data_IF_917913400133
#
_entry.id   IF_917913400133
#
_cell.length_a   1.000
_cell.length_b   1.000
_cell.length_c   1.000
_cell.angle_alpha   90.00
_cell.angle_beta   90.00
_cell.angle_gamma   90.00
#
_symmetry.space_group_name_H-M   'P 1'
#
loop_
_entity.id
_entity.type
_entity.pdbx_description
1 polymer ?
#
# COMPACT_ATOMS: atom_id res chain seq x y z
N UNK A 1 -33.51 11.63 14.33
CA UNK A 1 -32.71 10.67 13.00
C UNK A 1 -31.78 11.25 11.90
N UNK A 2 -31.34 12.40 11.68
CA UNK A 2 -30.16 12.70 11.09
C UNK A 2 -28.70 12.34 11.99
N UNK A 3 -28.51 12.31 13.35
CA UNK A 3 -27.54 11.66 13.71
C UNK A 3 -27.31 10.52 13.60
N UNK A 4 -28.75 9.21 13.42
CA UNK A 4 -28.29 7.91 13.53
C UNK A 4 -28.03 7.48 12.16
N UNK A 5 -28.24 8.13 10.99
CA UNK A 5 -27.94 8.38 9.88
C UNK A 5 -26.62 8.86 9.37
N UNK A 6 -25.79 9.57 9.77
CA UNK A 6 -24.64 10.54 9.88
C UNK A 6 -23.47 9.32 10.69
N UNK A 7 -24.47 8.38 11.67
CA UNK A 7 -23.68 7.14 12.74
C UNK A 7 -23.35 5.88 11.80
N UNK A 8 -24.28 5.71 11.14
CA UNK A 8 -24.67 4.28 10.35
C UNK A 8 -23.56 4.52 9.35
N UNK A 9 -23.63 5.63 8.14
CA UNK A 9 -23.01 5.91 7.72
C UNK A 9 -21.65 6.01 7.71
N UNK A 10 -21.14 6.33 8.80
CA UNK A 10 -19.35 6.49 9.23
C UNK A 10 -19.34 4.93 9.83
N UNK A 11 -19.81 4.31 10.51
CA UNK A 11 -19.72 2.77 10.40
C UNK A 11 -19.77 1.93 9.96
N UNK A 12 -20.33 2.11 8.68
CA UNK A 12 -20.14 1.38 7.55
C UNK A 12 -18.48 2.06 6.36
N UNK A 13 -18.76 3.29 6.45
CA UNK A 13 -17.23 3.60 6.20
C UNK A 13 -15.94 3.01 6.82
N UNK A 14 -16.51 2.92 8.13
CA UNK A 14 -15.45 2.38 8.95
C UNK A 14 -15.20 0.60 8.36
N UNK A 15 -16.15 -0.43 8.30
CA UNK A 15 -16.03 -1.11 7.47
C UNK A 15 -15.32 -1.49 6.41
N UNK A 16 -15.92 -0.79 5.42
CA UNK A 16 -15.24 -0.53 4.04
C UNK A 16 -13.10 -0.33 4.39
N UNK A 17 -12.83 0.52 4.88
CA UNK A 17 -11.70 1.17 5.48
C UNK A 17 -10.72 0.27 6.07
N UNK A 18 -11.70 -0.92 7.00
CA UNK A 18 -10.86 -1.98 7.61
C UNK A 18 -11.03 -3.14 6.00
N UNK A 19 -11.84 -3.49 5.36
CA UNK A 19 -11.65 -4.36 4.34
C UNK A 19 -10.69 -4.00 3.74
N UNK A 20 -10.67 -2.97 3.46
CA UNK A 20 -9.25 -2.28 2.82
C UNK A 20 -7.73 -2.58 3.20
N UNK A 21 -7.67 -2.50 4.47
CA UNK A 21 -6.81 -2.58 5.31
C UNK A 21 -6.50 -3.93 5.55
N UNK A 22 -7.39 -4.85 5.71
CA UNK A 22 -7.21 -6.31 5.64
C UNK A 22 -6.30 -6.88 4.41
N UNK A 23 -6.96 -6.52 3.04
CA UNK A 23 -6.18 -6.66 1.79
C UNK A 23 -5.09 -6.19 1.73
N UNK A 24 -4.50 -4.72 2.14
CA UNK A 24 -3.07 -4.52 2.24
C UNK A 24 -2.37 -5.25 3.00
N UNK A 25 -2.82 -5.40 4.31
CA UNK A 25 -1.94 -6.26 4.66
C UNK A 25 -1.61 -7.14 4.25
N UNK A 26 -2.35 -8.14 4.15
CA UNK A 26 -1.77 -9.32 2.59
C UNK A 26 -0.78 -9.16 2.03
N UNK A 27 -0.47 -8.14 1.67
CA UNK A 27 0.46 -7.70 0.33
C UNK A 27 1.65 -8.68 0.67
N UNK A 28 2.25 -8.31 1.52
CA UNK A 28 3.60 -8.74 2.11
C UNK A 28 3.70 -9.85 2.03
N UNK A 29 2.70 -11.04 2.80
CA UNK A 29 3.50 -11.92 3.30
C UNK A 29 2.75 -12.94 1.57
N UNK A 30 1.99 -12.49 0.86
CA UNK A 30 1.54 -13.15 -0.47
C UNK A 30 2.55 -12.95 -1.55
N UNK A 31 3.16 -11.66 -0.96
CA UNK A 31 4.42 -11.49 -2.06
C UNK A 31 5.53 -12.28 -1.98
N UNK A 32 5.39 -12.87 0.06
CA UNK A 32 6.83 -13.70 -0.12
C UNK A 32 6.56 -14.87 -0.38
N UNK A 33 5.32 -15.23 -0.73
CA UNK A 33 4.89 -16.49 -1.31
C UNK A 33 4.94 -16.98 -3.22
N UNK A 34 4.84 -15.76 -3.62
CA UNK A 34 5.18 -15.28 -4.83
C UNK A 34 6.33 -15.68 -5.46
N UNK A 35 7.41 -14.78 -4.35
CA UNK A 35 8.33 -15.14 -4.52
C UNK A 35 9.66 -16.17 -4.92
N UNK A 36 9.06 -17.38 -3.98
CA UNK A 36 9.70 -18.01 -3.79
C UNK A 36 9.24 -19.18 -5.66
N UNK A 37 8.62 -18.48 -6.46
CA UNK A 37 8.61 -18.86 -7.59
C UNK A 37 8.69 -17.74 -9.54
N UNK A 38 8.84 -17.04 -8.89
CA UNK A 38 8.61 -15.35 -9.89
C UNK A 38 9.25 -14.68 -9.32
N UNK A 39 9.74 -13.38 -10.42
CA UNK A 39 10.81 -12.52 -9.84
C UNK A 39 9.87 -11.06 -9.98
N UNK A 40 10.09 -10.30 -9.02
CA UNK A 40 9.79 -8.69 -8.25
C UNK A 40 8.71 -8.49 -9.71
N UNK A 41 9.57 -8.19 -11.05
CA UNK A 41 9.07 -7.63 -12.19
C UNK A 41 7.78 -8.32 -12.68
N UNK A 42 7.64 -9.74 -12.76
CA UNK A 42 6.94 -10.39 -13.24
C UNK A 42 5.64 -10.35 -11.96
N UNK A 43 5.80 -10.17 -10.59
CA UNK A 43 4.92 -10.02 -9.71
C UNK A 43 4.07 -8.58 -9.65
N UNK A 44 5.02 -7.72 -10.17
CA UNK A 44 4.79 -6.68 -10.31
C UNK A 44 3.66 -6.17 -11.44
N UNK A 45 4.35 -6.30 -12.70
CA UNK A 45 3.41 -6.52 -13.72
C UNK A 45 2.03 -7.12 -14.07
N UNK A 46 2.61 -8.62 -13.36
CA UNK A 46 1.11 -9.58 -13.62
C UNK A 46 -0.10 -9.44 -12.43
N UNK A 47 0.43 -8.74 -11.91
CA UNK A 47 -0.55 -8.53 -10.48
C UNK A 47 -1.41 -7.00 -11.37
N UNK A 48 -0.47 -5.69 -11.49
CA UNK A 48 -1.22 -4.94 -12.18
C UNK A 48 -2.25 -5.31 -13.41
N UNK A 49 -1.65 -5.88 -14.41
CA UNK A 49 -3.12 -6.54 -15.37
C UNK A 49 -4.16 -7.02 -14.71
N UNK A 50 -3.82 -7.67 -14.08
CA UNK A 50 -5.16 -8.41 -13.34
C UNK A 50 -5.76 -7.92 -12.64
N UNK A 51 -5.27 -6.60 -12.08
CA UNK A 51 -6.14 -5.09 -11.59
C UNK A 51 -6.58 -4.69 -12.57
N UNK A 52 -5.61 -4.49 -13.46
CA UNK A 52 -6.08 -3.52 -14.53
C UNK A 52 -7.22 -3.87 -15.04
N UNK A 53 -7.60 -5.53 -15.47
CA UNK A 53 -8.92 -6.02 -15.99
C UNK A 53 -10.01 -5.83 -15.51
N UNK A 54 -9.79 -6.34 -14.32
CA UNK A 54 -10.57 -5.94 -13.24
C UNK A 54 -11.43 -4.22 -12.42
N UNK A 55 -10.41 -3.42 -13.07
CA UNK A 55 -10.07 -1.90 -13.06
C UNK A 55 -11.53 -1.33 -14.85
N UNK A 56 -10.85 -2.42 -15.52
CA UNK A 56 -11.71 -1.79 -17.03
C UNK A 56 -13.46 -2.60 -17.01
N UNK A 57 -13.69 -3.74 -16.22
CA UNK A 57 -15.02 -4.35 -15.88
C UNK A 57 -15.65 -3.14 -14.89
N UNK A 58 -15.01 -3.00 -14.26
CA UNK A 58 -15.95 -2.04 -13.49
C UNK A 58 -15.92 -0.26 -14.22
N UNK A 59 -14.80 0.33 -14.96
CA UNK A 59 -15.31 1.86 -15.84
C UNK A 59 -16.36 1.19 -16.62
N UNK A 60 -16.27 -0.03 -17.46
CA UNK A 60 -17.40 -0.14 -18.18
C UNK A 60 -19.05 -0.66 -17.41
N UNK A 61 -19.18 -1.05 -16.36
CA UNK A 61 -20.27 -1.36 -15.75
C UNK A 61 -20.97 0.39 -14.77
N UNK A 62 -19.82 0.48 -14.45
CA UNK A 62 -20.19 1.83 -13.69
C UNK A 62 -20.27 3.06 -15.19
N UNK A 63 -20.17 2.82 -16.51
CA UNK A 63 -20.18 4.02 -17.19
C UNK A 63 -19.52 5.21 -16.53
N UNK A 64 -18.69 5.25 -16.02
CA UNK A 64 -17.08 5.97 -15.36
C UNK A 64 -17.33 7.03 -16.18
N UNK A 65 -16.61 8.25 -16.03
CA UNK A 65 -16.47 9.53 -17.15
C UNK A 65 -15.02 9.07 -17.44
N UNK A 66 -14.96 9.52 -18.46
CA UNK A 66 -13.15 9.25 -18.73
C UNK A 66 -12.29 10.94 -18.55
N UNK A 67 -11.18 10.66 -17.80
CA UNK A 67 -10.36 11.52 -17.71
C UNK A 67 -10.39 12.53 -18.49
N UNK A 68 -10.39 13.76 -18.09
CA UNK A 68 -10.08 14.96 -18.49
C UNK A 68 -8.24 14.97 -18.88
N UNK A 69 -7.90 15.89 -19.82
CA UNK A 69 -6.50 15.76 -20.24
C UNK A 69 -5.55 16.59 -19.04
N UNK A 70 -5.70 17.12 -18.41
CA UNK A 70 -5.25 17.16 -17.68
C UNK A 70 -5.57 16.84 -16.32
N UNK A 71 -5.91 15.54 -16.01
CA UNK A 71 -6.37 14.93 -15.23
C UNK A 71 -4.86 13.28 -15.21
N UNK A 72 -4.49 13.52 -17.27
CA UNK A 72 -3.55 12.07 -17.37
C UNK A 72 -2.42 11.85 -16.52
N UNK A 73 -1.73 13.28 -16.38
CA UNK A 73 -0.51 13.27 -16.20
C UNK A 73 -0.36 12.67 -14.46
N UNK A 74 -1.57 13.68 -13.92
CA UNK A 74 -1.23 13.25 -11.80
C UNK A 74 -1.67 11.71 -11.90
N UNK A 75 -2.44 11.01 -12.68
CA UNK A 75 -3.04 9.76 -12.58
C UNK A 75 -1.71 8.58 -13.18
N UNK A 76 -1.02 8.83 -14.08
CA UNK A 76 0.26 8.01 -14.46
C UNK A 76 1.38 8.58 -13.10
N UNK A 77 1.47 9.59 -13.06
CA UNK A 77 2.86 9.48 -12.08
C UNK A 77 1.47 9.36 -10.56
N UNK A 78 1.00 8.98 -10.02
CA UNK A 78 0.33 8.37 -9.42
C UNK A 78 0.12 6.64 -9.49
N UNK A 79 -0.02 6.57 -10.65
CA UNK A 79 0.31 4.94 -10.48
C UNK A 79 1.21 4.45 -10.80
N UNK A 80 2.03 5.42 -11.70
CA UNK A 80 3.47 4.90 -11.42
C UNK A 80 4.37 4.63 -10.03
N UNK A 81 3.60 5.24 -8.91
CA UNK A 81 4.31 4.99 -7.67
C UNK A 81 3.34 3.95 -7.05
N UNK A 82 2.24 4.13 -7.02
CA UNK A 82 1.65 3.08 -6.41
C UNK A 82 1.29 1.36 -7.33
N UNK A 83 1.17 1.55 -8.34
CA UNK A 83 0.88 0.33 -8.86
C UNK A 83 2.48 -0.29 -9.27
N UNK A 84 3.87 0.40 -10.29
CA UNK A 84 4.82 -0.20 -10.21
C UNK A 84 5.67 -0.19 -8.63
N UNK A 85 6.33 1.17 -8.73
CA UNK A 85 7.15 1.95 -7.88
C UNK A 85 7.11 1.19 -6.65
N UNK A 86 6.26 1.47 -5.74
CA UNK A 86 5.75 0.28 -4.63
C UNK A 86 6.07 -0.89 -4.84
N UNK A 87 5.38 -1.71 -5.55
CA UNK A 87 5.06 -3.32 -5.35
C UNK A 87 6.38 -3.75 -5.94
N UNK A 88 7.41 -2.95 -7.13
CA UNK A 88 8.53 -3.41 -7.24
C UNK A 88 9.89 -3.42 -6.36
N UNK A 89 9.70 -2.19 -5.57
CA UNK A 89 10.82 -1.86 -4.86
C UNK A 89 10.56 -2.75 -3.65
N UNK A 90 9.30 -3.06 -2.90
CA UNK A 90 8.97 -3.82 -2.28
C UNK A 90 9.15 -4.94 -2.14
N UNK A 91 8.95 -5.90 -3.57
CA UNK A 91 8.89 -7.23 -3.79
C UNK A 91 11.35 -7.43 -3.92
N UNK A 92 11.63 -6.45 -4.38
CA UNK A 92 13.30 -6.80 -3.70
C UNK A 92 13.82 -6.67 -2.91
N UNK A 93 13.20 -6.17 -1.67
CA UNK A 93 13.22 -5.81 -0.81
C UNK A 93 13.23 -7.08 -0.19
N UNK A 94 12.02 -7.72 -0.25
CA UNK A 94 11.73 -8.91 0.31
C UNK A 94 11.96 -10.32 0.23
N UNK A 95 13.22 -10.50 -1.09
CA UNK A 95 13.53 -11.28 -1.52
C UNK A 95 14.96 -11.65 -0.46
N UNK A 96 15.02 -10.63 0.53
CA UNK A 96 16.50 -10.96 1.12
C UNK A 96 15.80 -10.73 3.35
N UNK A 97 14.48 -10.45 2.95
CA UNK A 97 14.10 -9.87 4.66
C UNK A 97 12.92 -11.10 4.75
N UNK A 98 12.28 -11.11 6.12
CA UNK A 98 11.07 -11.73 6.37
C UNK A 98 9.91 -10.91 6.08
N UNK A 99 9.23 -11.12 5.86
CA UNK A 99 7.56 -9.62 5.78
C UNK A 99 7.51 -9.43 6.93
N UNK A 100 7.48 -9.50 8.31
CA UNK A 100 7.51 -9.17 9.43
C UNK A 100 8.18 -7.93 9.41
N UNK A 101 9.65 -7.97 8.78
CA UNK A 101 11.05 -6.99 8.96
C UNK A 101 10.09 -5.76 7.72
N UNK A 102 9.78 -6.32 6.89
CA UNK A 102 9.29 -5.20 5.99
C UNK A 102 7.86 -4.80 6.36
N UNK A 103 6.87 -5.32 7.20
CA UNK A 103 6.31 -4.61 7.96
C UNK A 103 6.01 -3.81 8.50
N UNK A 104 7.51 -3.51 9.23
CA UNK A 104 7.81 -2.58 10.75
C UNK A 104 8.80 -1.11 9.92
N UNK A 105 9.35 -1.77 8.87
CA UNK A 105 9.68 -0.80 7.65
C UNK A 105 8.84 0.23 6.95
N UNK A 106 8.21 -0.49 6.61
CA UNK A 106 6.70 0.20 5.88
C UNK A 106 5.74 0.86 6.58
N UNK A 107 5.66 0.51 8.10
CA UNK A 107 4.72 0.82 8.92
C UNK A 107 4.92 2.53 9.27
N UNK A 108 6.13 2.99 8.82
CA UNK A 108 6.18 4.53 8.69
C UNK A 108 5.19 5.04 7.44
N UNK A 109 5.00 4.20 6.71
CA UNK A 109 4.40 4.84 5.31
C UNK A 109 3.50 6.05 5.52
N UNK A 110 2.58 5.64 6.31
CA UNK A 110 1.51 6.91 6.41
C UNK A 110 2.31 7.99 6.88
N UNK A 111 3.39 8.07 8.28
CA UNK A 111 4.05 9.37 8.36
C UNK A 111 4.68 10.01 7.21
N UNK A 112 5.20 9.13 6.74
CA UNK A 112 5.96 9.60 5.29
C UNK A 112 5.17 10.35 4.37
N UNK A 113 4.08 9.92 4.28
CA UNK A 113 2.71 10.27 3.42
C UNK A 113 2.18 11.72 3.88
N UNK A 114 2.78 12.16 5.22
CA UNK A 114 1.82 13.07 6.00
C UNK A 114 3.25 14.51 5.70
N UNK A 115 4.60 13.85 5.75
CA UNK A 115 5.82 14.54 5.42
C UNK A 115 5.77 15.09 4.41
N UNK A 116 5.55 14.30 3.64
CA UNK A 116 5.65 14.48 1.81
C UNK A 116 3.98 15.60 1.36
N UNK A 117 3.05 15.31 2.01
CA UNK A 117 2.20 15.96 2.09
C UNK A 117 2.18 17.83 2.08
N UNK A 118 3.46 17.70 3.76
CA UNK A 118 3.40 19.26 4.06
C UNK A 118 4.55 19.80 2.77
N UNK A 119 5.44 18.72 2.39
CA UNK A 119 6.46 19.68 1.66
C UNK A 119 5.77 19.99 0.10
N UNK A 120 4.70 19.47 -0.43
CA UNK A 120 4.47 19.50 -1.56
C UNK A 120 3.72 20.64 -1.35
N UNK A 121 2.58 20.76 -0.44
CA UNK A 121 1.77 21.81 -0.48
C UNK A 121 1.56 22.77 0.58
N UNK A 122 3.12 22.86 1.12
CA UNK A 122 3.59 24.21 1.77
C UNK A 122 3.03 24.32 2.92
N UNK A 123 2.36 23.09 3.85
CA UNK A 123 1.60 23.59 4.74
C UNK A 123 2.59 23.48 6.21
N UNK A 124 2.52 24.41 6.88
CA UNK A 124 3.20 24.72 7.97
C UNK A 124 2.88 23.79 9.41
N UNK A 125 3.78 22.66 9.39
CA UNK A 125 3.33 21.64 10.37
C UNK A 125 4.01 21.77 11.60
N UNK A 126 3.42 21.94 13.09
CA UNK A 126 3.95 22.07 14.36
C UNK A 126 5.27 21.35 14.50
N UNK A 127 6.71 22.08 15.14
CA UNK A 127 7.06 20.99 15.72
C UNK A 127 7.39 19.73 16.29
N UNK A 128 6.12 19.51 16.63
CA UNK A 128 6.01 18.27 17.05
C UNK A 128 5.81 17.33 16.48
N UNK A 129 5.06 17.22 14.70
CA UNK A 129 4.76 16.58 14.07
C UNK A 129 6.19 16.37 13.43
N UNK A 130 7.22 17.49 13.11
CA UNK A 130 8.37 16.95 13.03
C UNK A 130 9.33 15.90 14.00
N UNK A 131 9.05 16.43 15.15
CA UNK A 131 9.79 15.44 16.45
C UNK A 131 9.22 13.76 15.93
N UNK A 132 7.95 13.88 15.88
CA UNK A 132 7.13 12.49 15.37
C UNK A 132 7.84 11.84 14.06
N UNK A 133 8.15 12.72 13.01
CA UNK A 133 8.62 11.73 11.91
C UNK A 133 9.53 11.20 12.22
N UNK A 134 11.02 12.26 13.09
CA UNK A 134 12.33 11.44 13.25
C UNK A 134 12.45 10.87 14.61
N UNK A 135 11.57 10.59 14.96
CA UNK A 135 11.28 9.27 16.12
C UNK A 135 10.71 8.02 15.53
N UNK A 136 9.75 8.37 14.79
CA UNK A 136 9.46 7.00 13.51
C UNK A 136 10.45 6.17 12.64
N UNK A 137 11.42 7.58 11.76
CA UNK A 137 12.47 6.70 11.33
C UNK A 137 13.63 7.03 11.81
N UNK A 138 13.86 6.94 13.02
CA UNK A 138 14.79 6.40 14.32
C UNK A 138 14.10 4.86 14.71
N UNK A 139 13.13 5.04 15.07
CA UNK A 139 12.62 3.51 15.14
C UNK A 139 12.79 2.20 14.40
N UNK A 140 12.51 3.22 13.19
CA UNK A 140 12.84 1.89 11.95
C UNK A 140 14.01 1.51 11.94
N UNK A 141 15.25 2.54 11.57
CA UNK A 141 16.57 2.26 12.05
C UNK A 141 17.15 1.94 12.66
N UNK A 142 16.71 1.49 14.50
CA UNK A 142 16.93 0.86 15.10
C UNK A 142 16.50 -0.20 15.14
N UNK A 143 15.40 -0.80 14.86
CA UNK A 143 14.95 -2.12 14.83
C UNK A 143 15.87 -2.89 13.47
N UNK A 144 16.12 -2.05 12.21
CA UNK A 144 16.63 -2.76 10.92
C UNK A 144 18.04 -2.98 11.57
N UNK A 145 19.02 -2.13 12.13
CA UNK A 145 20.26 -2.40 12.93
C UNK A 145 20.10 -3.43 13.91
N UNK A 146 19.24 -3.62 14.67
CA UNK A 146 18.75 -4.68 15.41
C UNK A 146 18.61 -6.03 15.10
N UNK A 147 17.58 -6.40 14.46
CA UNK A 147 17.52 -7.27 13.49
C UNK A 147 18.68 -8.31 12.74
N UNK A 148 19.88 -7.09 12.05
CA UNK A 148 20.42 -7.62 10.74
C UNK A 148 21.93 -7.46 11.71
N UNK A 149 22.08 -7.45 12.71
CA UNK A 149 23.60 -7.31 13.57
C UNK A 149 24.18 -6.14 13.59
N UNK A 150 23.57 -4.73 13.60
CA UNK A 150 24.07 -3.85 13.13
C UNK A 150 24.55 -3.11 11.84
N UNK A 151 24.19 -3.57 11.02
CA UNK A 151 24.18 -3.05 9.40
C UNK A 151 22.91 -2.60 9.07
N UNK A 152 22.77 -1.86 8.17
CA UNK A 152 21.42 -1.91 7.06
C UNK A 152 22.37 -2.34 5.64
N UNK A 153 20.63 -3.48 5.24
CA UNK A 153 20.89 -4.00 4.08
C UNK A 153 20.44 -3.27 2.82
N UNK A 154 20.81 -3.43 1.58
CA UNK A 154 20.23 -3.25 0.77
C UNK A 154 18.75 -3.44 0.45
N UNK A 155 18.15 -4.36 1.65
CA UNK A 155 17.06 -4.91 1.45
C UNK A 155 16.15 -3.67 1.72
N UNK A 156 16.81 -3.31 3.20
CA UNK A 156 16.07 -1.99 3.78
C UNK A 156 16.06 -0.31 2.97
N UNK A 157 16.92 -0.68 1.97
CA UNK A 157 17.01 0.63 0.88
C UNK A 157 15.96 0.60 -0.01
N UNK A 158 15.46 -1.23 -0.35
CA UNK A 158 14.50 -0.77 -0.85
C UNK A 158 13.16 -0.86 -0.47
N UNK A 159 12.84 -1.38 0.87
CA UNK A 159 11.99 -0.83 1.43
C UNK A 159 11.81 0.58 1.26
N UNK A 160 12.35 1.39 2.16
CA UNK A 160 12.90 3.14 2.32
C UNK A 160 12.01 3.65 1.28
N UNK A 161 12.63 2.85 -0.26
CA UNK A 161 11.87 3.35 -1.39
C UNK A 161 10.63 3.38 -1.87
N UNK A 162 10.51 1.82 -1.47
CA UNK A 162 9.09 1.25 -1.95
C UNK A 162 8.11 2.13 -0.87
N UNK A 163 8.29 3.10 0.38
CA UNK A 163 7.18 3.26 0.84
C UNK A 163 7.40 5.13 0.74
N UNK A 164 8.67 5.04 -0.20
CA UNK A 164 8.62 6.69 -0.85
C UNK A 164 7.79 7.18 -1.89
N UNK A 165 7.93 5.58 -2.61
CA UNK A 165 6.95 5.82 -3.93
C UNK A 165 5.69 5.63 -3.78
N UNK A 166 5.18 4.83 -2.65
CA UNK A 166 3.85 4.79 -2.31
C UNK A 166 3.13 6.29 -1.75
N UNK A 167 4.23 6.95 -0.98
CA UNK A 167 3.76 8.12 -0.38
C UNK A 167 3.71 9.19 -1.09
N UNK A 168 4.68 9.11 -2.34
CA UNK A 168 4.54 10.21 -3.41
C UNK A 168 2.84 10.08 -4.36
N UNK A 169 2.46 8.79 -4.61
CA UNK A 169 1.55 7.88 -4.99
C UNK A 169 0.65 8.71 -4.36
N UNK A 170 0.15 8.77 -2.98
CA UNK A 170 -0.82 8.74 -2.52
C UNK A 170 -0.77 10.17 -2.10
N UNK A 171 -0.01 11.08 -2.29
CA UNK A 171 -0.04 12.90 -2.16
C UNK A 171 -0.53 12.59 -3.57
N UNK A 172 -0.45 12.69 -4.72
CA UNK A 172 -1.24 12.45 -5.73
C UNK A 172 -2.05 12.28 -6.23
N UNK A 173 -2.62 10.83 -5.49
CA UNK A 173 -4.11 9.93 -5.91
C UNK A 173 -4.64 10.83 -4.89
N UNK A 174 -4.82 11.52 -3.66
CA UNK A 174 -5.40 11.96 -2.82
C UNK A 174 -5.49 13.26 -2.92
N UNK A 175 -5.11 14.15 -3.97
CA UNK A 175 -5.35 15.28 -4.10
C UNK A 175 -6.32 15.60 -5.94
N UNK A 176 -6.43 14.04 -6.15
CA UNK A 176 -7.54 13.80 -7.38
C UNK A 176 -8.79 13.51 -7.02
N UNK A 177 -8.50 12.57 -5.44
CA UNK A 177 -9.47 11.71 -5.14
C UNK A 177 -10.46 12.97 -4.08
N UNK A 178 -9.78 14.50 -4.09
CA UNK A 178 -10.67 15.44 -3.45
C UNK A 178 -11.98 16.10 -4.33
N UNK A 179 -11.41 15.77 -5.51
CA UNK A 179 -12.06 16.36 -6.91
C UNK A 179 -13.08 15.10 -7.75
N UNK A 180 -12.74 13.61 -7.26
CA UNK A 180 -13.26 12.42 -8.02
C UNK A 180 -13.49 11.75 -7.04
N UNK A 181 -14.38 10.60 -7.44
CA UNK A 181 -14.76 9.01 -7.10
C UNK A 181 -13.38 8.28 -6.56
N UNK A 182 -13.10 8.29 -4.85
CA UNK A 182 -11.95 7.68 -4.52
C UNK A 182 -11.79 6.25 -6.17
N UNK A 183 -12.45 5.61 -6.14
CA UNK A 183 -12.56 4.25 -6.73
C UNK A 183 -11.59 4.41 -8.19
N UNK A 184 -12.62 5.33 -9.03
CA UNK A 184 -12.23 6.00 -10.20
C UNK A 184 -10.78 6.65 -9.83
N UNK A 185 -9.89 7.01 -9.20
CA UNK A 185 -8.67 7.35 -9.21
C UNK A 185 -7.62 6.45 -9.64
N UNK A 186 -8.16 4.72 -8.65
CA UNK A 186 -7.22 3.83 -8.68
C UNK A 186 -7.58 3.15 -9.96
N UNK A 187 -8.81 2.93 -10.58
CA UNK A 187 -9.18 2.35 -11.86
C UNK A 187 -8.37 2.97 -13.40
N UNK A 188 -9.05 4.35 -13.13
CA UNK A 188 -8.03 4.70 -15.12
C UNK A 188 -6.56 5.09 -14.27
N UNK A 189 -5.79 4.97 -13.21
CA UNK A 189 -4.88 4.72 -13.62
C UNK A 189 -4.18 3.14 -13.72
N UNK A 190 -4.91 2.27 -13.14
CA UNK A 190 -4.73 1.24 -13.63
C UNK A 190 -4.66 0.71 -15.07
N UNK A 191 -6.03 1.46 -15.42
CA UNK A 191 -6.21 1.29 -17.11
C UNK A 191 -5.07 2.29 -18.01
N UNK A 192 -4.83 3.41 -17.52
CA UNK A 192 -3.78 4.17 -17.90
C UNK A 192 -2.61 3.27 -18.43
N UNK A 193 -1.84 2.50 -17.29
CA UNK A 193 -0.88 2.24 -17.15
C UNK A 193 -0.57 0.34 -17.24
N UNK A 194 -1.91 0.12 -18.01
CA UNK A 194 -1.94 -1.52 -18.40
C UNK A 194 -1.34 -2.05 -19.58
N UNK A 195 -1.28 -0.92 -21.03
CA UNK A 195 -0.20 -1.39 -21.52
C UNK A 195 1.27 -1.83 -21.25
N UNK A 196 2.05 -0.69 -20.46
CA UNK A 196 3.18 -1.05 -19.73
C UNK A 196 3.14 -1.89 -19.18
N UNK A 197 2.09 -2.48 -18.36
CA UNK A 197 2.13 -3.88 -17.50
C UNK A 197 2.15 -5.11 -18.21
N UNK A 198 0.93 -5.07 -19.16
CA UNK A 198 1.31 -6.05 -20.38
C UNK A 198 2.54 -6.36 -20.58
N UNK A 199 3.10 -5.04 -21.42
CA UNK A 199 4.26 -5.67 -21.96
C UNK A 199 5.40 -6.44 -20.90
N UNK A 200 5.59 -5.73 -20.06
CA UNK A 200 6.87 -5.79 -18.87
C UNK A 200 5.96 -7.20 -18.53
N UNK A 201 4.93 -7.63 -18.73
CA UNK A 201 4.58 -8.86 -18.01
C UNK A 201 5.17 -10.22 -19.33
N UNK A 202 4.63 -9.51 -20.27
CA UNK A 202 5.13 -10.53 -21.59
C UNK A 202 6.75 -10.82 -21.79
N UNK A 203 7.47 -9.49 -21.41
CA UNK A 203 8.62 -9.57 -21.45
C UNK A 203 10.02 -10.54 -20.33
N UNK A 204 8.96 -10.53 -19.54
CA UNK A 204 9.46 -11.38 -18.54
C UNK A 204 8.88 -12.65 -17.98
N UNK A 205 7.48 -13.20 -19.03
CA UNK A 205 6.99 -14.53 -18.92
C UNK A 205 7.82 -15.55 -18.64
N UNK A 206 8.00 -16.63 -17.84
CA UNK A 206 8.41 -17.34 -17.51
C UNK A 206 8.38 -19.16 -18.16
N UNK A 207 9.17 -19.38 -18.62
CA UNK A 207 9.19 -20.68 -19.31
C UNK A 207 8.34 -21.45 -18.25
N UNK A 208 6.97 -22.80 -18.91
CA UNK A 208 6.51 -23.31 -17.33
C UNK A 208 5.74 -22.70 -16.37
N UNK A 209 5.27 -21.41 -16.65
CA UNK A 209 4.52 -20.84 -15.77
C UNK A 209 3.11 -21.54 -14.66
N UNK A 210 2.80 -22.38 -16.11
CA UNK A 210 1.52 -23.20 -15.15
C UNK A 210 2.04 -23.94 -14.94
N UNK A 211 3.10 -24.58 -14.75
CA UNK A 211 3.60 -25.93 -13.51
C UNK A 211 4.13 -25.18 -12.44
N UNK A 212 4.07 -24.21 -12.11
CA UNK A 212 4.47 -23.23 -10.89
C UNK A 212 3.40 -23.85 -10.13
N UNK A 213 3.76 -23.76 -8.38
CA UNK A 213 3.07 -24.41 -7.59
C UNK A 213 1.63 -23.49 -7.20
N UNK A 214 -0.02 -23.87 -7.05
CA UNK A 214 -0.83 -23.15 -6.97
C UNK A 214 -0.91 -22.23 -5.46
N UNK A 215 0.06 -22.27 -4.56
CA UNK A 215 0.24 -21.39 -3.93
C UNK A 215 1.25 -19.80 -4.70
N UNK A 216 1.69 -20.12 -5.24
CA UNK A 216 2.63 -19.03 -5.66
C UNK A 216 1.41 -18.20 -7.12
N UNK A 217 0.44 -18.71 -7.60
CA UNK A 217 0.05 -18.82 -8.62
C UNK A 217 -1.59 -17.96 -8.02
N UNK A 218 -2.06 -18.72 -7.50
CA UNK A 218 -2.93 -17.91 -6.34
C UNK A 218 -2.31 -16.09 -5.55
N UNK A 219 -1.46 -16.66 -5.34
CA UNK A 219 -0.74 -15.47 -4.54
C UNK A 219 -0.72 -14.40 -5.21
N UNK A 220 -0.05 -14.10 -6.75
CA UNK A 220 -0.17 -13.24 -7.79
C UNK A 220 -1.74 -13.29 -8.01
N UNK A 221 -2.56 -13.85 -8.59
CA UNK A 221 -4.15 -13.64 -8.37
C UNK A 221 -4.59 -12.57 -7.37
N UNK A 222 -4.21 -13.23 -6.07
CA UNK A 222 -4.81 -12.32 -4.79
C UNK A 222 -4.62 -11.30 -4.88
N UNK A 223 -2.75 -11.24 -4.76
CA UNK A 223 -2.31 -9.24 -4.98
C UNK A 223 -2.97 -8.44 -6.01
N UNK A 224 -3.43 -8.78 -7.15
CA UNK A 224 -3.83 -8.73 -8.17
C UNK A 224 -5.05 -7.80 -7.82
N UNK A 225 -6.20 -8.92 -7.70
CA UNK A 225 -7.62 -8.91 -7.35
C UNK A 225 -7.77 -8.14 -5.98
N UNK A 226 -7.41 -8.83 -4.79
CA UNK A 226 -7.76 -8.50 -3.24
C UNK A 226 -6.80 -6.86 -2.88
N UNK A 227 -5.25 -7.43 -3.10
CA UNK A 227 -4.68 -6.05 -2.78
C UNK A 227 -4.68 -4.82 -3.50
N UNK A 228 -4.57 -5.09 -4.92
CA UNK A 228 -4.45 -3.73 -6.10
C UNK A 228 -6.05 -3.17 -6.65
N UNK A 229 -6.73 -4.16 -6.69
CA UNK A 229 -8.44 -4.03 -6.68
C UNK A 229 -8.91 -3.57 -6.11
N UNK A 230 -9.53 -4.53 -5.13
CA UNK A 230 -10.67 -4.68 -4.23
C UNK A 230 -10.35 -4.10 -2.63
N UNK A 231 -8.90 -4.35 -2.43
CA UNK A 231 -8.24 -3.47 -1.20
C UNK A 231 -8.31 -1.96 -1.48
N UNK A 232 -7.86 -0.94 -2.54
CA UNK A 232 -7.93 0.21 -3.11
C UNK A 232 -9.61 0.54 -3.41
N UNK A 233 -10.41 -0.43 -3.58
CA UNK A 233 -11.92 0.47 -3.59
C UNK A 233 -12.46 0.18 -2.84
N UNK A 234 -12.20 -0.52 -1.44
CA UNK A 234 -12.81 -0.70 -0.29
C UNK A 234 -12.41 0.49 0.61
N UNK A 235 -11.22 0.61 0.54
CA UNK A 235 -10.50 1.92 0.72
C UNK A 235 -11.00 3.02 0.83
N UNK A 236 -10.42 3.08 -0.66
CA UNK A 236 -10.92 4.71 -1.51
C UNK A 236 -12.58 5.35 -0.97
N UNK A 237 -13.86 4.02 -1.16
CA UNK A 237 -14.89 4.31 -1.01
C UNK A 237 -14.94 4.53 0.86
N UNK A 238 -14.27 3.72 1.84
CA UNK A 238 -14.72 4.12 3.53
C UNK A 238 -14.02 5.36 3.59
N UNK A 239 -12.81 6.10 2.77
CA UNK A 239 -12.48 7.81 2.63
C UNK A 239 -13.47 8.36 2.15
N UNK A 240 -13.97 8.13 1.23
CA UNK A 240 -14.83 9.16 0.34
C UNK A 240 -16.61 9.33 1.27
N UNK A 241 -16.59 8.31 2.29
CA UNK A 241 -17.42 8.19 2.78
C UNK A 241 -17.82 8.80 4.28
N UNK A 242 -16.44 8.28 5.19
CA UNK A 242 -16.46 9.12 6.33
C UNK A 242 -15.52 9.83 7.18
N UNK A 243 -14.93 10.52 5.29
CA UNK A 243 -13.51 11.13 5.85
C UNK A 243 -12.33 10.68 5.83
N UNK A 244 -11.35 11.24 5.68
CA UNK A 244 -9.68 11.15 5.31
C UNK A 244 -9.22 10.84 7.04
N UNK A 245 -9.50 11.19 8.01
CA UNK A 245 -8.97 11.79 9.31
C UNK A 245 -9.64 10.91 9.77
N UNK A 246 -10.94 10.24 9.73
CA UNK A 246 -11.69 9.46 10.94
C UNK A 246 -10.70 8.26 10.42
N UNK A 247 -11.78 7.65 9.06
CA UNK A 247 -11.53 6.02 8.29
C UNK A 247 -9.78 5.79 8.17
N UNK A 248 -9.08 6.84 7.97
CA UNK A 248 -7.98 6.92 7.52
C UNK A 248 -6.70 6.24 9.28
N UNK A 249 -7.08 6.54 10.14
CA UNK A 249 -6.54 6.08 11.59
C UNK A 249 -6.81 4.03 11.17
N UNK A 250 -7.86 3.88 10.54
CA UNK A 250 -7.69 2.34 10.15
C UNK A 250 -6.46 1.69 9.86
N UNK A 251 -5.92 2.76 9.35
CA UNK A 251 -4.67 2.17 8.30
C UNK A 251 -3.38 1.72 9.33
N UNK A 252 -3.29 2.33 11.06
CA UNK A 252 -2.47 1.56 11.87
C UNK A 252 -2.69 0.26 12.06
N UNK A 253 -3.78 0.02 11.72
CA UNK A 253 -3.81 -1.83 11.92
C UNK A 253 -3.67 -2.56 11.43
N UNK A 254 -2.48 -1.69 9.51
CA UNK A 254 -2.15 -2.52 8.63
C UNK A 254 -0.99 -2.97 9.20
N UNK A 255 -0.03 -2.64 10.11
CA UNK A 255 0.88 -3.55 10.19
C UNK A 255 0.82 -4.29 11.15
N UNK A 256 -0.04 -4.13 11.95
CA UNK A 256 -0.71 -5.33 12.82
C UNK A 256 -0.95 -6.77 12.37
N UNK A 257 -2.00 -6.66 11.24
CA UNK A 257 -2.95 -7.42 10.74
C UNK A 257 -1.89 -8.17 9.63
N UNK A 258 -0.60 -7.23 9.02
CA UNK A 258 0.31 -7.80 8.33
C UNK A 258 1.13 -8.95 8.82
N UNK A 259 1.91 -8.57 10.27
CA UNK A 259 2.31 -9.48 11.52
C UNK A 259 1.56 -10.90 11.20
N UNK A 260 0.17 -10.97 11.58
CA UNK A 260 -0.70 -11.80 11.94
C UNK A 260 -0.64 -12.40 10.51
N UNK A 261 -0.94 -12.04 8.85
CA UNK A 261 -1.25 -12.49 8.19
C UNK A 261 0.47 -13.36 7.76
N UNK A 262 1.67 -12.72 7.72
CA UNK A 262 2.69 -13.35 7.70
C UNK A 262 2.71 -15.19 8.59
N UNK A 263 2.34 -14.32 9.89
CA UNK A 263 2.03 -16.35 10.91
C UNK A 263 1.13 -16.85 10.38
N UNK A 264 -0.19 -16.71 9.30
CA UNK A 264 -1.09 -17.41 9.32
C UNK A 264 -0.39 -18.17 8.04
N UNK A 265 0.03 -17.24 6.64
CA UNK A 265 -0.30 -17.89 5.56
C UNK A 265 1.59 -18.64 5.39
N UNK A 266 2.48 -17.98 5.81
CA UNK A 266 3.92 -18.55 5.55
C UNK A 266 4.31 -19.24 6.91
N UNK A 267 3.79 -19.32 8.66
CA UNK A 267 4.62 -19.42 9.05
C UNK A 267 5.21 -18.76 9.95
N UNK A 268 5.63 -17.56 9.93
CA UNK A 268 5.95 -16.46 10.23
C UNK A 268 5.95 -16.52 11.98
N UNK A 269 7.44 -16.85 12.21
CA UNK A 269 7.68 -16.46 13.83
C UNK A 269 7.78 -15.01 13.97
N UNK A 270 7.31 -14.25 14.66
CA UNK A 270 7.38 -12.88 15.00
C UNK A 270 7.18 -12.78 16.46
N UNK A 271 8.79 -13.05 16.48
CA UNK A 271 9.46 -12.23 18.00
C UNK A 271 8.80 -11.29 18.51
N UNK A 272 8.46 -11.33 20.17
CA UNK A 272 7.73 -10.33 21.21
C UNK A 272 8.25 -8.68 20.65
N UNK A 273 9.64 -8.57 20.52
CA UNK A 273 10.22 -7.46 20.39
C UNK A 273 9.54 -6.59 19.11
N UNK A 274 9.19 -7.01 17.93
CA UNK A 274 8.66 -7.45 16.49
C UNK A 274 7.27 -6.31 16.91
N UNK A 275 7.05 -6.85 17.69
CA UNK A 275 5.29 -6.64 17.94
C UNK A 275 5.34 -5.08 19.04
N UNK A 276 6.55 -4.80 19.95
CA UNK A 276 6.93 -3.60 20.50
C UNK A 276 7.25 -2.55 19.47
N UNK A 277 8.07 -2.92 18.56
CA UNK A 277 8.49 -1.91 17.51
C UNK A 277 7.26 -1.21 16.47
N UNK A 278 6.26 -2.25 16.20
CA UNK A 278 5.33 -2.37 15.59
C UNK A 278 4.33 -1.21 16.26
N UNK A 279 4.31 -1.42 18.15
CA UNK A 279 3.58 -1.02 18.36
C UNK A 279 4.28 1.05 18.64
N UNK A 280 5.41 1.00 19.17
CA UNK A 280 5.89 2.26 18.96
C UNK A 280 6.21 2.90 17.45
N UNK A 281 6.29 2.65 16.26
CA UNK A 281 6.27 3.35 15.24
C UNK A 281 4.62 3.51 15.14
N UNK A 282 3.60 2.71 15.31
CA UNK A 282 2.24 3.24 15.17
C UNK A 282 1.69 3.92 16.20
N UNK A 283 2.51 4.38 17.24
CA UNK A 283 1.75 5.40 17.95
C UNK A 283 2.72 6.67 17.42
N UNK A 284 4.14 6.45 17.33
CA UNK A 284 4.37 7.83 16.37
C UNK A 284 4.01 8.49 15.13
N UNK A 285 3.21 7.57 14.54
CA UNK A 285 2.53 7.99 13.20
C UNK A 285 0.67 8.37 13.38
N UNK A 286 0.78 7.93 14.52
CA UNK A 286 -1.00 8.15 15.14
C UNK A 286 -0.46 9.68 15.69
N UNK A 287 0.80 9.97 16.93
CA UNK A 287 0.67 11.23 16.96
C UNK A 287 0.66 12.23 16.09
N UNK A 288 1.77 11.92 15.90
CA UNK A 288 2.08 12.37 14.26
C UNK A 288 1.25 12.89 13.30
N UNK A 289 0.47 12.77 12.83
CA UNK A 289 -1.09 12.65 12.56
C UNK A 289 -1.61 13.54 13.31
N UNK A 290 -1.90 13.68 14.28
CA UNK A 290 -2.40 14.71 14.96
C UNK A 290 -1.69 15.96 15.10
N UNK A 291 -0.93 16.06 14.63
CA UNK A 291 -0.24 17.52 15.19
C UNK A 291 0.18 18.00 13.28
N UNK A 292 0.01 17.49 12.16
CA UNK A 292 0.34 17.92 11.08
C UNK A 292 -1.07 18.52 10.93
#
# INVERSE_FOLDING_TARGET
MFKAVKQNQLVYAYGLGLVGVVCFAATLPLTTIALNDFSPTLITMLRAVIAASAALVWILMSQSSRPAQHEIKPLLVSGCGLIFGFPLAMAIGLQSVPSYHGAVVLGVLPLMTAVLSVLVHGYRARLGFWLCALAGASLVIVFTLREQGGSVSWADLWLVLAALMASSGYVIAGDLAKRRPGPWVICWSLVLLSPIALVGTLMVWPDFFWARPDSSLLSVLALGLFSMFFGFFAWNSGLALGGIAEVGQVQLLQLFLTLLWGSILIGEVVKWDVWVFALLVALTVYIGRKLA
#
